data_IF_554139365278
#
_entry.id   IF_554139365278
#
_cell.length_a   1.000
_cell.length_b   1.000
_cell.length_c   1.000
_cell.angle_alpha   90.00
_cell.angle_beta   90.00
_cell.angle_gamma   90.00
#
_symmetry.space_group_name_H-M   'P 1'
#
loop_
_entity.id
_entity.type
_entity.pdbx_description
1 polymer ?
#
# COMPACT_ATOMS: atom_id res chain seq x y z
N UNK A 1 23.54 1.55 31.20
CA UNK A 1 24.02 2.31 30.09
C UNK A 1 23.31 2.54 28.81
N UNK A 2 23.41 3.80 28.73
CA UNK A 2 21.92 4.10 28.36
C UNK A 2 21.33 4.05 26.35
N UNK A 3 20.35 3.38 26.75
CA UNK A 3 19.53 3.17 25.71
C UNK A 3 19.12 3.78 24.54
N UNK A 4 19.74 5.53 25.08
CA UNK A 4 18.62 6.41 24.21
C UNK A 4 19.69 7.22 23.16
N UNK A 5 20.79 6.46 22.04
CA UNK A 5 21.90 6.25 21.04
C UNK A 5 20.28 6.69 20.00
N UNK A 6 19.39 6.51 20.20
CA UNK A 6 18.66 6.05 19.01
C UNK A 6 17.33 7.41 18.86
N UNK A 7 17.64 8.40 17.93
CA UNK A 7 16.57 8.93 17.72
C UNK A 7 15.22 8.39 17.55
N UNK A 8 14.32 8.70 18.80
CA UNK A 8 12.82 8.13 19.07
C UNK A 8 11.98 8.00 17.28
N UNK A 9 11.41 7.00 16.97
CA UNK A 9 10.52 6.74 15.77
C UNK A 9 9.28 7.54 15.47
N UNK A 10 9.07 7.90 16.54
CA UNK A 10 7.98 8.62 17.00
C UNK A 10 8.15 9.68 18.72
N UNK A 11 8.21 11.50 18.75
CA UNK A 11 8.39 11.50 19.82
C UNK A 11 7.28 12.82 20.08
N UNK A 12 6.30 12.55 20.27
CA UNK A 12 5.55 13.57 21.03
C UNK A 12 6.07 14.62 21.89
N UNK A 13 6.79 15.38 21.54
CA UNK A 13 7.14 16.75 22.86
C UNK A 13 5.41 17.54 23.50
N UNK A 14 4.80 17.00 23.65
CA UNK A 14 3.81 18.12 24.60
C UNK A 14 4.14 19.71 25.20
N UNK A 15 4.23 20.59 24.67
CA UNK A 15 4.57 21.32 25.26
C UNK A 15 3.40 22.76 25.64
N UNK A 16 3.11 22.00 26.39
CA UNK A 16 1.50 23.26 27.17
C UNK A 16 2.36 23.91 28.07
N UNK A 17 1.82 25.15 28.17
CA UNK A 17 1.58 26.41 29.10
C UNK A 17 0.94 26.27 29.96
N UNK A 18 0.89 26.20 31.45
CA UNK A 18 -0.30 26.11 32.10
C UNK A 18 -1.30 27.31 32.10
N UNK A 19 -2.30 26.94 31.75
CA UNK A 19 -3.51 28.44 32.29
C UNK A 19 -3.51 28.16 34.38
N UNK A 20 -2.78 29.36 34.63
CA UNK A 20 -2.70 29.41 36.01
C UNK A 20 -1.40 28.21 36.79
N UNK A 21 -0.73 29.27 37.21
CA UNK A 21 -0.22 28.98 38.63
C UNK A 21 -0.44 28.13 39.73
N UNK A 22 0.39 27.07 39.56
CA UNK A 22 1.59 26.09 40.47
C UNK A 22 1.50 24.63 39.69
N UNK A 23 3.02 24.37 38.88
CA UNK A 23 3.42 23.85 38.62
C UNK A 23 4.61 23.92 37.17
N UNK A 24 6.07 23.90 37.54
CA UNK A 24 7.01 24.20 36.63
C UNK A 24 7.68 22.93 36.07
N UNK A 25 7.32 22.84 34.78
CA UNK A 25 7.70 21.71 33.74
C UNK A 25 7.31 20.87 33.90
N UNK A 26 6.06 20.56 33.13
CA UNK A 26 5.40 19.51 32.71
C UNK A 26 6.44 19.06 30.98
N UNK A 27 6.88 18.20 31.13
CA UNK A 27 7.02 17.69 29.81
C UNK A 27 6.32 15.91 29.83
N UNK A 28 5.23 15.94 29.19
CA UNK A 28 4.54 14.57 29.06
C UNK A 28 4.85 14.21 27.93
N UNK A 29 5.47 13.47 27.65
CA UNK A 29 5.89 12.78 26.47
C UNK A 29 4.98 10.76 26.25
N UNK A 30 4.84 10.67 24.72
CA UNK A 30 4.44 9.55 24.38
C UNK A 30 5.82 9.14 23.43
N UNK A 31 6.46 8.51 23.94
CA UNK A 31 7.76 8.51 22.63
C UNK A 31 7.45 6.20 22.40
N UNK A 32 7.59 6.06 21.02
CA UNK A 32 7.59 4.77 20.74
C UNK A 32 9.15 4.57 20.19
N UNK A 33 9.38 3.60 21.14
CA UNK A 33 10.94 2.48 20.46
C UNK A 33 10.79 1.25 21.04
N UNK A 34 11.25 0.69 18.77
CA UNK A 34 11.26 -0.62 19.25
C UNK A 34 10.20 -1.60 20.00
N UNK A 35 9.20 -1.75 19.63
CA UNK A 35 8.08 -2.44 20.28
C UNK A 35 7.83 -2.06 21.80
N UNK A 36 7.96 -0.93 21.92
CA UNK A 36 8.01 -0.25 23.40
C UNK A 36 6.51 1.03 23.23
N UNK A 37 5.77 1.16 24.05
CA UNK A 37 5.83 2.64 24.10
C UNK A 37 5.81 3.40 25.38
N UNK A 38 6.73 4.23 25.88
CA UNK A 38 6.67 4.93 27.11
C UNK A 38 5.76 5.82 27.05
N UNK A 39 5.07 5.81 28.26
CA UNK A 39 4.09 6.93 28.83
C UNK A 39 4.43 7.86 29.89
N UNK A 40 5.18 9.08 30.00
CA UNK A 40 5.46 9.80 30.70
C UNK A 40 4.71 10.85 31.01
N UNK A 41 4.12 10.41 32.22
CA UNK A 41 3.08 11.71 32.41
C UNK A 41 3.34 11.73 33.92
N UNK A 42 3.27 13.46 34.74
CA UNK A 42 3.54 13.74 35.98
C UNK A 42 4.76 13.18 36.58
N UNK A 43 5.48 12.54 35.73
CA UNK A 43 6.94 12.05 36.37
C UNK A 43 7.31 10.84 36.41
N UNK A 44 5.83 10.17 36.48
CA UNK A 44 6.10 8.77 36.59
C UNK A 44 6.30 8.40 34.98
N UNK A 45 6.85 7.03 34.78
CA UNK A 45 7.11 6.74 33.86
C UNK A 45 6.80 5.10 33.72
N UNK A 46 5.30 5.01 32.86
CA UNK A 46 5.05 3.42 32.05
C UNK A 46 5.61 3.15 31.10
N UNK A 47 6.14 1.70 30.72
CA UNK A 47 6.39 1.32 29.53
C UNK A 47 5.54 -0.06 29.73
N UNK A 48 5.08 0.31 28.07
CA UNK A 48 4.14 -0.81 27.66
C UNK A 48 4.88 -1.74 26.64
N UNK A 49 4.75 -2.80 26.58
CA UNK A 49 5.36 -3.53 25.43
C UNK A 49 3.95 -3.51 24.38
N UNK A 50 4.35 -3.66 22.96
CA UNK A 50 3.55 -3.79 21.96
C UNK A 50 2.24 -4.88 21.92
N UNK A 51 2.99 -5.91 22.85
CA UNK A 51 1.83 -7.09 23.13
C UNK A 51 0.96 -6.66 24.28
N UNK A 52 1.31 -5.88 25.05
CA UNK A 52 0.12 -5.54 25.87
C UNK A 52 -0.80 -4.14 25.73
N UNK A 53 -0.77 -3.84 24.75
CA UNK A 53 -1.45 -2.80 24.05
C UNK A 53 -2.28 -3.51 23.32
N UNK A 54 -3.85 -3.16 23.91
CA UNK A 54 -4.49 -4.22 22.90
C UNK A 54 -5.56 -3.16 21.16
N UNK A 55 -5.31 -1.77 22.15
CA UNK A 55 -6.30 -0.16 21.15
C UNK A 55 -5.94 0.69 21.82
N UNK A 56 -5.72 1.98 20.83
CA UNK A 56 -5.63 2.88 20.70
C UNK A 56 -6.40 3.66 20.09
N UNK A 57 -7.66 4.87 20.15
CA UNK A 57 -8.72 5.03 19.90
C UNK A 57 -8.77 6.82 20.42
N UNK A 58 -9.36 7.49 19.69
CA UNK A 58 -10.10 8.68 19.57
C UNK A 58 -11.59 8.62 20.09
N UNK A 59 -12.17 8.76 21.13
CA UNK A 59 -13.38 8.63 21.76
C UNK A 59 -13.88 10.05 21.01
N UNK A 60 -15.01 10.27 20.03
CA UNK A 60 -16.16 11.63 20.31
C UNK A 60 -16.73 11.83 21.56
N UNK A 61 -16.71 13.23 21.79
CA UNK A 61 -17.98 13.49 22.74
C UNK A 61 -19.25 13.41 22.25
N UNK A 62 -19.82 12.36 23.34
CA UNK A 62 -21.29 12.01 23.53
C UNK A 62 -22.02 13.44 23.53
N UNK A 63 -21.91 14.31 23.62
CA UNK A 63 -22.64 15.33 23.94
C UNK A 63 -22.16 16.54 22.84
N UNK A 64 -23.12 17.38 21.96
CA UNK A 64 -22.56 18.19 21.10
C UNK A 64 -21.68 19.59 21.85
N UNK A 65 -22.05 19.67 23.34
CA UNK A 65 -21.57 21.46 24.35
C UNK A 65 -20.33 20.57 25.06
N UNK A 66 -19.65 19.83 24.72
CA UNK A 66 -18.39 20.04 25.25
C UNK A 66 -17.04 19.78 23.99
N UNK A 67 -16.52 20.29 23.18
CA UNK A 67 -16.09 20.51 22.15
C UNK A 67 -14.59 19.63 22.44
N UNK A 68 -14.06 18.99 23.29
CA UNK A 68 -12.94 18.35 23.51
C UNK A 68 -12.86 16.61 22.76
N UNK A 69 -12.32 16.13 21.79
CA UNK A 69 -11.94 14.78 21.89
C UNK A 69 -11.20 14.13 22.89
N UNK A 70 -11.26 12.98 22.91
CA UNK A 70 -10.22 12.37 24.04
C UNK A 70 -9.26 11.27 23.47
N UNK A 71 -8.35 10.86 24.03
CA UNK A 71 -7.55 9.90 22.92
C UNK A 71 -7.51 8.88 24.37
N UNK A 72 -8.27 7.76 23.74
CA UNK A 72 -7.92 6.71 25.02
C UNK A 72 -7.04 5.53 24.75
N UNK A 73 -5.84 5.54 25.56
CA UNK A 73 -5.26 4.22 25.30
C UNK A 73 -5.37 3.22 26.33
N UNK A 74 -5.97 1.98 25.32
CA UNK A 74 -6.46 0.73 26.12
C UNK A 74 -5.11 -0.56 26.34
N UNK A 75 -4.87 -0.93 27.40
CA UNK A 75 -3.54 -1.81 27.85
C UNK A 75 -4.40 -3.15 28.57
N UNK A 76 -3.17 -3.83 28.64
CA UNK A 76 -3.33 -5.43 29.68
C UNK A 76 -2.05 -5.59 30.27
N UNK A 77 -2.42 -5.06 31.86
CA UNK A 77 -1.47 -5.50 32.75
C UNK A 77 -1.96 -5.91 33.88
N UNK A 78 -0.62 -6.93 34.08
CA UNK A 78 -1.30 -7.99 35.19
C UNK A 78 -2.30 -9.01 35.11
N UNK A 79 -3.03 -9.31 33.75
CA UNK A 79 -4.18 -9.71 33.41
C UNK A 79 -5.48 -9.25 33.69
N UNK A 80 -5.12 -7.82 34.20
CA UNK A 80 -6.45 -6.72 34.27
C UNK A 80 -6.33 -5.34 33.33
N UNK A 81 -7.30 -5.54 32.76
CA UNK A 81 -7.87 -4.52 31.66
C UNK A 81 -8.08 -3.66 31.91
N UNK A 82 -6.55 -2.27 31.70
CA UNK A 82 -6.57 -0.55 31.98
C UNK A 82 -6.98 -0.05 31.18
N UNK A 83 -7.52 1.26 31.05
CA UNK A 83 -6.70 2.24 29.95
C UNK A 83 -6.83 3.94 30.46
N UNK A 84 -5.71 4.41 29.84
CA UNK A 84 -5.43 6.24 29.90
C UNK A 84 -6.83 7.07 29.39
N UNK A 85 -7.24 8.18 29.69
CA UNK A 85 -7.94 8.57 28.80
C UNK A 85 -7.06 10.56 28.85
N UNK A 86 -7.02 10.81 27.62
CA UNK A 86 -5.86 12.37 27.40
C UNK A 86 -7.43 13.23 27.00
N UNK A 87 -7.47 13.75 27.57
CA UNK A 87 -8.28 15.00 27.17
C UNK A 87 -7.46 15.98 26.30
N UNK A 88 -8.49 16.76 25.54
CA UNK A 88 -7.60 17.51 24.53
C UNK A 88 -7.60 18.96 24.86
N UNK A 89 -8.45 19.03 26.30
CA UNK A 89 -8.71 20.66 27.07
C UNK A 89 -7.59 20.50 28.14
N UNK A 90 -6.82 19.07 28.15
CA UNK A 90 -5.24 19.33 29.06
C UNK A 90 -4.00 19.80 28.03
N UNK A 91 -4.65 19.70 27.18
CA UNK A 91 -3.48 19.65 25.73
C UNK A 91 -4.07 19.87 24.50
N UNK A 92 -4.09 21.24 24.19
CA UNK A 92 -5.16 21.79 23.05
C UNK A 92 -4.46 20.97 21.60
N UNK A 93 -5.07 20.12 20.71
CA UNK A 93 -4.80 19.57 19.68
C UNK A 93 -3.98 18.61 19.25
N UNK A 94 -4.00 17.91 20.56
CA UNK A 94 -3.16 16.38 20.75
C UNK A 94 -4.38 15.32 20.01
N UNK A 95 -5.39 15.49 19.90
CA UNK A 95 -6.28 14.62 19.46
C UNK A 95 -5.99 14.55 18.08
N UNK A 96 -6.22 16.08 17.42
CA UNK A 96 -5.91 16.22 16.06
C UNK A 96 -4.34 15.71 15.79
N UNK A 97 -3.45 15.65 16.43
CA UNK A 97 -2.30 15.41 16.15
C UNK A 97 -2.04 13.69 16.02
N UNK A 98 -2.56 12.98 17.39
CA UNK A 98 -2.48 11.59 17.10
C UNK A 98 -3.55 11.16 16.09
N UNK A 99 -4.72 11.64 15.86
CA UNK A 99 -5.45 11.57 14.75
C UNK A 99 -4.86 11.60 13.72
N UNK A 100 -3.80 12.68 12.83
CA UNK A 100 -2.38 12.72 11.96
C UNK A 100 -1.65 11.45 12.02
N UNK A 101 -1.33 11.17 13.42
CA UNK A 101 -0.14 9.94 13.55
C UNK A 101 -0.72 8.77 13.59
N UNK A 102 -2.16 9.05 14.04
CA UNK A 102 -2.57 7.21 13.53
C UNK A 102 -2.75 6.84 12.73
N UNK A 103 -3.50 7.62 11.67
CA UNK A 103 -3.69 7.60 10.07
C UNK A 103 -2.37 7.21 9.51
N UNK A 104 -1.20 8.19 9.83
CA UNK A 104 -0.36 8.21 8.87
C UNK A 104 0.82 7.57 9.13
N UNK A 105 1.28 6.61 10.69
CA UNK A 105 2.32 6.37 11.53
C UNK A 105 2.19 5.00 11.98
N UNK A 106 0.90 4.79 12.61
CA UNK A 106 0.93 3.84 13.79
C UNK A 106 0.40 2.59 12.71
N UNK A 107 -0.49 2.40 11.80
CA UNK A 107 -0.15 1.48 10.89
C UNK A 107 1.01 0.71 10.28
N UNK A 108 1.73 1.69 10.43
CA UNK A 108 3.61 1.13 10.40
C UNK A 108 4.10 0.48 11.52
N UNK A 109 3.48 1.03 13.05
CA UNK A 109 4.00 0.23 14.10
C UNK A 109 3.31 -1.00 14.53
N UNK A 110 1.92 -1.35 14.67
CA UNK A 110 1.08 -2.39 14.73
C UNK A 110 2.04 -3.54 13.78
N UNK A 111 1.59 -3.92 12.71
CA UNK A 111 1.93 -5.06 11.44
C UNK A 111 3.27 -4.83 11.64
N UNK A 112 3.55 -6.25 12.53
CA UNK A 112 4.49 -7.18 12.34
C UNK A 112 4.52 -7.94 11.43
N UNK A 113 4.55 -7.71 10.18
CA UNK A 113 5.15 -8.91 9.26
C UNK A 113 6.02 -8.28 7.83
N UNK A 114 7.10 -8.13 8.06
CA UNK A 114 8.40 -7.71 7.11
C UNK A 114 7.86 -8.92 6.39
N UNK A 115 7.71 -8.62 4.91
CA UNK A 115 7.33 -9.06 4.07
C UNK A 115 8.45 -10.11 3.48
N UNK A 116 8.79 -11.01 3.32
CA UNK A 116 9.78 -11.81 2.42
C UNK A 116 10.19 -10.52 0.91
N UNK A 117 11.66 -10.60 0.64
CA UNK A 117 12.06 -10.10 -0.51
C UNK A 117 11.11 -10.17 -1.37
N UNK A 118 11.16 -11.60 -1.77
CA UNK A 118 10.41 -11.85 -2.94
C UNK A 118 8.90 -11.23 -2.99
N UNK A 119 8.27 -11.31 -1.89
CA UNK A 119 6.84 -10.56 -1.36
C UNK A 119 7.17 -8.94 -2.09
N UNK A 120 7.62 -8.63 -1.27
CA UNK A 120 8.27 -6.96 -1.03
C UNK A 120 8.21 -6.75 -2.94
N UNK A 121 9.21 -7.61 -3.93
CA UNK A 121 9.39 -7.73 -4.87
C UNK A 121 7.97 -7.49 -5.66
N UNK A 122 7.11 -8.40 -5.41
CA UNK A 122 5.55 -8.35 -5.99
C UNK A 122 4.88 -7.11 -5.91
N UNK A 123 5.23 -6.60 -4.70
CA UNK A 123 4.44 -5.16 -3.93
C UNK A 123 5.01 -4.11 -4.81
N UNK A 124 6.48 -4.00 -4.96
CA UNK A 124 7.00 -2.93 -6.51
C UNK A 124 6.44 -2.88 -7.40
N UNK A 125 6.14 -4.43 -8.09
CA UNK A 125 5.28 -4.66 -9.35
C UNK A 125 4.03 -3.75 -9.62
N UNK A 126 3.13 -3.58 -8.15
CA UNK A 126 2.23 -2.78 -7.94
C UNK A 126 1.76 -1.50 -7.40
N UNK A 127 3.46 -1.10 -7.18
CA UNK A 127 3.32 -0.14 -6.43
C UNK A 127 2.53 1.43 -7.33
N UNK A 128 2.94 1.46 -8.50
CA UNK A 128 2.24 2.16 -9.39
C UNK A 128 0.68 2.78 -9.26
N UNK A 129 0.26 1.36 -9.49
CA UNK A 129 -0.93 0.70 -9.57
C UNK A 129 -1.98 1.67 -8.11
N UNK A 130 -0.88 0.51 -7.09
CA UNK A 130 -1.58 0.93 -5.45
C UNK A 130 -1.74 2.50 -5.19
N UNK A 131 -0.58 3.30 -5.59
CA UNK A 131 -0.46 4.48 -5.51
C UNK A 131 -1.93 5.59 -6.02
N UNK A 132 -1.76 5.06 -6.91
CA UNK A 132 -2.86 5.35 -8.38
C UNK A 132 -4.23 5.62 -8.04
N UNK A 133 -4.44 4.46 -7.12
CA UNK A 133 -5.56 3.64 -6.60
C UNK A 133 -5.91 4.11 -5.19
N UNK A 134 -5.12 5.48 -4.76
CA UNK A 134 -4.90 5.44 -2.80
C UNK A 134 -4.90 4.59 -2.14
N UNK A 135 -4.11 3.59 -2.65
CA UNK A 135 -3.75 2.20 -1.73
C UNK A 135 -2.55 2.04 -1.14
N UNK A 136 -2.00 1.85 -0.09
CA UNK A 136 -0.94 0.95 0.42
C UNK A 136 0.29 0.55 -0.68
N UNK A 137 1.05 0.99 -1.51
CA UNK A 137 1.99 0.22 -1.99
C UNK A 137 3.43 -0.84 -1.04
N UNK A 138 3.25 -1.31 0.27
CA UNK A 138 3.81 -1.86 0.56
C UNK A 138 3.10 -3.05 1.20
N UNK A 139 2.08 -3.09 1.12
CA UNK A 139 0.90 -4.06 1.83
C UNK A 139 0.38 -5.09 0.46
N UNK A 140 0.89 -6.68 0.42
CA UNK A 140 -0.06 -7.11 -0.58
C UNK A 140 -1.37 -7.04 -0.85
N UNK A 141 -1.11 -6.29 -1.86
CA UNK A 141 -3.26 -6.26 -2.33
C UNK A 141 -3.36 -4.81 -2.16
N UNK A 142 -2.43 -4.05 -1.62
CA UNK A 142 -2.79 -2.60 -1.32
C UNK A 142 -3.45 -2.41 -0.12
N UNK A 143 -4.39 -3.32 0.68
CA UNK A 143 -5.18 -3.13 1.51
C UNK A 143 -5.62 -4.35 2.58
N UNK A 144 -5.84 -4.17 3.44
CA UNK A 144 -5.83 -5.21 4.94
C UNK A 144 -6.85 -6.29 4.38
N UNK A 145 -7.09 -7.24 4.30
CA UNK A 145 -7.96 -8.25 4.59
C UNK A 145 -8.66 -8.22 5.37
N UNK A 146 -9.88 -7.67 5.38
CA UNK A 146 -10.85 -7.89 6.19
C UNK A 146 -12.73 -7.37 5.30
N UNK A 147 -13.77 -7.61 6.07
CA UNK A 147 -15.02 -7.62 5.25
C UNK A 147 -15.12 -6.71 4.03
N UNK A 148 -15.20 -5.51 4.64
CA UNK A 148 -15.49 -4.38 3.67
C UNK A 148 -14.09 -4.16 2.39
N UNK A 149 -12.93 -4.70 2.67
CA UNK A 149 -12.13 -4.45 1.80
C UNK A 149 -12.22 -5.89 0.60
N UNK A 150 -13.01 -6.92 1.30
CA UNK A 150 -13.67 -7.85 0.18
C UNK A 150 -14.38 -7.30 -0.80
N UNK A 151 -15.04 -7.17 0.07
CA UNK A 151 -16.52 -6.27 -1.01
C UNK A 151 -16.19 -5.45 -1.45
N UNK A 152 -15.55 -4.40 -1.44
CA UNK A 152 -14.96 -3.49 -2.54
C UNK A 152 -14.08 -4.09 -3.81
N UNK A 153 -13.33 -4.85 -3.27
CA UNK A 153 -11.95 -5.83 -4.36
C UNK A 153 -12.90 -6.59 -4.91
N UNK A 154 -13.85 -7.09 -4.64
CA UNK A 154 -14.98 -7.99 -5.31
C UNK A 154 -16.11 -7.40 -6.74
N UNK A 155 -16.48 -5.72 -6.34
CA UNK A 155 -17.19 -5.47 -7.12
C UNK A 155 -16.14 -4.64 -8.28
N UNK A 156 -15.08 -4.28 -7.98
CA UNK A 156 -13.85 -4.46 -8.78
C UNK A 156 -13.60 -5.07 -9.97
N UNK A 157 -13.06 -6.51 -9.32
CA UNK A 157 -13.02 -7.96 -10.19
C UNK A 157 -14.28 -7.81 -10.95
N UNK A 158 -15.79 -7.88 -10.65
CA UNK A 158 -16.67 -7.57 -11.31
C UNK A 158 -17.00 -6.66 -12.40
N UNK A 159 -16.71 -5.38 -12.14
CA UNK A 159 -17.20 -4.40 -12.86
C UNK A 159 -16.25 -4.18 -14.39
N UNK A 160 -14.89 -4.90 -13.71
CA UNK A 160 -13.85 -4.07 -14.58
C UNK A 160 -13.43 -5.87 -15.24
N UNK A 161 -13.23 -7.10 -14.86
CA UNK A 161 -12.98 -7.98 -15.75
C UNK A 161 -13.59 -9.26 -15.24
N UNK A 162 -15.36 -8.88 -15.25
CA UNK A 162 -16.43 -9.46 -14.91
C UNK A 162 -16.22 -10.76 -14.21
N UNK A 163 -15.25 -11.06 -13.26
CA UNK A 163 -14.53 -11.83 -12.55
C UNK A 163 -15.67 -12.08 -11.21
N UNK A 164 -16.50 -13.31 -10.89
CA UNK A 164 -17.46 -13.52 -9.65
C UNK A 164 -17.12 -14.44 -8.84
N UNK A 165 -16.15 -15.87 -9.86
CA UNK A 165 -15.56 -16.90 -8.86
C UNK A 165 -14.50 -16.95 -8.82
N UNK A 166 -13.63 -17.94 -8.33
CA UNK A 166 -12.29 -18.31 -8.35
C UNK A 166 -12.13 -19.22 -9.47
N UNK A 167 -12.71 -19.91 -10.32
CA UNK A 167 -12.60 -19.82 -11.58
C UNK A 167 -12.59 -19.17 -13.04
N UNK A 168 -13.33 -18.17 -12.26
CA UNK A 168 -12.77 -17.27 -13.60
C UNK A 168 -11.52 -16.10 -12.95
N UNK A 169 -11.14 -16.05 -12.22
CA UNK A 169 -10.14 -15.47 -11.78
C UNK A 169 -9.05 -16.31 -11.98
N UNK A 170 -8.96 -17.32 -11.86
CA UNK A 170 -7.74 -18.76 -12.93
C UNK A 170 -7.90 -18.72 -14.03
N UNK A 171 -8.95 -18.37 -14.73
CA UNK A 171 -9.05 -18.09 -15.94
C UNK A 171 -8.08 -16.87 -16.62
N UNK A 172 -8.55 -15.94 -15.98
CA UNK A 172 -7.87 -14.58 -16.55
C UNK A 172 -6.03 -14.62 -16.14
N UNK A 173 -6.11 -15.02 -14.53
CA UNK A 173 -4.80 -15.22 -14.27
C UNK A 173 -3.73 -16.39 -15.76
N UNK A 174 -4.26 -17.14 -16.14
CA UNK A 174 -3.84 -18.23 -17.12
C UNK A 174 -3.84 -17.11 -18.64
N UNK A 175 -4.91 -16.58 -18.78
CA UNK A 175 -4.81 -15.63 -20.01
C UNK A 175 -3.48 -14.34 -19.88
N UNK A 176 -3.96 -13.90 -19.33
CA UNK A 176 -2.58 -12.74 -18.71
C UNK A 176 -0.85 -13.47 -18.85
N UNK A 177 -0.85 -14.71 -17.91
CA UNK A 177 0.49 -15.39 -18.38
C UNK A 177 0.85 -15.97 -19.77
N UNK A 178 -0.04 -16.24 -20.12
CA UNK A 178 -0.06 -16.28 -21.99
C UNK A 178 0.01 -15.27 -22.78
N UNK A 179 -0.19 -13.98 -22.32
CA UNK A 179 0.12 -12.65 -23.26
C UNK A 179 -1.35 -12.47 -23.60
N UNK A 180 -2.54 -12.41 -23.29
CA UNK A 180 -3.46 -12.06 -24.04
C UNK A 180 -3.52 -10.58 -24.41
N UNK A 181 -2.98 -9.46 -24.05
CA UNK A 181 -3.03 -8.73 -24.49
C UNK A 181 -2.36 -8.54 -25.89
N UNK A 182 -1.03 -9.15 -26.25
CA UNK A 182 -0.30 -9.61 -27.07
C UNK A 182 -1.08 -10.23 -28.31
N UNK A 183 -1.62 -11.48 -27.75
CA UNK A 183 -2.42 -12.05 -28.45
C UNK A 183 -3.64 -11.29 -29.49
N UNK A 184 -4.28 -10.39 -28.33
CA UNK A 184 -5.20 -9.44 -29.08
C UNK A 184 -4.63 -7.81 -30.11
N UNK A 185 -3.56 -7.89 -29.57
CA UNK A 185 -2.95 -6.80 -30.41
C UNK A 185 -2.23 -7.67 -31.66
N UNK A 186 -1.66 -8.42 -31.67
CA UNK A 186 -1.21 -9.40 -32.86
C UNK A 186 -2.85 -9.77 -34.13
N UNK A 187 -3.69 -10.10 -32.89
CA UNK A 187 -5.19 -10.17 -33.88
C UNK A 187 -5.68 -9.00 -34.83
N UNK A 188 -5.27 -7.80 -34.26
CA UNK A 188 -5.67 -6.70 -34.87
C UNK A 188 -4.67 -6.18 -36.09
N UNK A 189 -3.29 -6.23 -36.24
CA UNK A 189 -2.20 -6.34 -36.74
C UNK A 189 -3.23 -7.21 -38.42
N UNK A 190 -3.18 -8.49 -37.82
CA UNK A 190 -3.40 -9.44 -39.20
C UNK A 190 -5.02 -9.19 -39.76
N UNK A 191 -5.91 -9.19 -38.59
CA UNK A 191 -7.36 -9.21 -39.14
C UNK A 191 -7.87 -7.33 -39.12
N UNK A 192 -7.47 -6.60 -39.01
CA UNK A 192 -7.83 -5.08 -38.90
C UNK A 192 -9.15 -5.35 -37.99
N UNK A 193 -9.17 -6.30 -36.99
CA UNK A 193 -10.72 -5.90 -36.36
C UNK A 193 -10.01 -5.54 -34.75
N UNK A 194 -10.68 -4.27 -35.58
CA UNK A 194 -9.92 -2.91 -34.61
C UNK A 194 -11.42 -3.03 -33.59
N UNK A 195 -11.33 -3.06 -32.45
CA UNK A 195 -11.97 -2.98 -31.16
C UNK A 195 -11.83 -1.02 -31.21
N UNK A 196 -13.12 -0.09 -32.01
CA UNK A 196 -13.40 1.27 -32.53
C UNK A 196 -12.16 1.99 -33.15
N UNK A 197 -12.86 3.13 -33.57
CA UNK A 197 -12.22 3.81 -35.13
C UNK A 197 -11.23 4.38 -34.13
N UNK A 198 -10.80 4.75 -32.83
CA UNK A 198 -10.08 5.76 -32.24
C UNK A 198 -8.27 4.94 -31.50
N UNK A 199 -8.81 3.54 -32.01
CA UNK A 199 -7.82 3.20 -31.82
C UNK A 199 -6.41 2.89 -32.55
N UNK A 200 -6.60 3.28 -34.24
CA UNK A 200 -5.45 2.57 -35.33
C UNK A 200 -4.18 4.27 -35.23
N UNK A 201 -4.58 4.81 -34.46
CA UNK A 201 -3.32 6.11 -34.03
C UNK A 201 -2.55 5.04 -32.81
N UNK A 202 -3.06 3.87 -31.38
CA UNK A 202 -2.79 4.21 -30.41
C UNK A 202 -1.79 2.51 -30.82
N UNK A 203 -2.39 2.03 -31.91
CA UNK A 203 -1.87 0.72 -32.63
C UNK A 203 -0.42 1.22 -33.53
N UNK A 204 0.01 2.10 -34.05
CA UNK A 204 0.89 2.87 -34.92
C UNK A 204 1.96 3.38 -33.66
N UNK A 205 1.63 4.09 -32.68
CA UNK A 205 2.61 3.90 -31.33
C UNK A 205 2.86 3.31 -31.12
N UNK A 206 2.35 2.08 -30.19
CA UNK A 206 2.94 0.78 -29.95
C UNK A 206 3.78 0.14 -31.32
N UNK A 207 3.25 0.53 -32.46
CA UNK A 207 4.43 -0.33 -33.63
C UNK A 207 5.37 0.09 -33.30
N UNK A 208 5.55 2.09 -33.55
CA UNK A 208 6.36 3.18 -32.99
C UNK A 208 7.32 2.70 -31.91
N UNK A 209 6.82 2.81 -30.77
CA UNK A 209 7.29 2.47 -30.07
C UNK A 209 8.29 0.67 -29.67
N UNK A 210 7.74 0.47 -30.64
CA UNK A 210 8.40 -1.46 -30.43
C UNK A 210 8.44 -2.11 -29.99
N UNK A 211 7.46 -2.44 -29.55
CA UNK A 211 6.51 -3.96 -29.23
C UNK A 211 6.09 -4.71 -28.47
N UNK A 212 5.33 -5.76 -28.54
CA UNK A 212 4.42 -6.62 -28.03
C UNK A 212 4.87 -6.91 -26.32
N UNK A 213 6.21 -6.70 -26.14
CA UNK A 213 7.05 -6.83 -25.21
C UNK A 213 6.74 -5.94 -23.92
N UNK A 214 5.87 -4.36 -24.52
CA UNK A 214 5.12 -3.71 -23.73
C UNK A 214 3.60 -4.53 -22.90
N UNK A 215 3.14 -5.14 -24.01
CA UNK A 215 2.09 -5.56 -23.53
C UNK A 215 2.30 -6.84 -22.42
N UNK A 216 3.13 -7.48 -22.64
CA UNK A 216 3.67 -8.51 -21.41
C UNK A 216 4.24 -7.52 -20.52
N UNK A 217 4.38 -6.38 -20.22
CA UNK A 217 4.95 -5.88 -18.80
C UNK A 217 3.48 -5.27 -18.03
N UNK A 218 1.98 -5.09 -19.07
CA UNK A 218 0.63 -4.85 -18.68
C UNK A 218 0.14 -6.20 -18.07
N UNK A 219 0.41 -7.17 -18.70
CA UNK A 219 -0.47 -8.78 -18.34
C UNK A 219 0.42 -9.13 -17.38
N UNK A 220 1.68 -9.10 -17.01
CA UNK A 220 2.29 -9.71 -15.85
C UNK A 220 2.07 -8.28 -14.57
N UNK A 221 2.07 -7.88 -14.94
CA UNK A 221 1.73 -6.74 -13.70
C UNK A 221 0.21 -6.87 -13.17
N UNK A 222 -0.88 -6.60 -14.04
CA UNK A 222 -2.41 -7.24 -14.09
C UNK A 222 -2.21 -9.07 -13.45
N UNK A 223 -1.47 -9.78 -13.65
CA UNK A 223 -1.37 -10.76 -13.23
C UNK A 223 -1.38 -10.76 -11.48
N UNK A 224 -0.13 -10.20 -11.35
CA UNK A 224 -0.02 -9.62 -10.12
C UNK A 224 -0.69 -9.31 -9.10
N UNK A 225 -1.20 -8.06 -9.76
CA UNK A 225 -2.63 -7.36 -9.14
C UNK A 225 -3.53 -8.15 -8.83
N UNK A 226 -4.13 -9.18 -10.00
CA UNK A 226 -5.39 -10.15 -9.68
C UNK A 226 -5.24 -11.31 -8.87
N UNK A 227 -3.81 -11.41 -9.05
CA UNK A 227 -3.48 -12.63 -7.92
C UNK A 227 -3.77 -12.37 -6.69
N UNK A 228 -3.34 -11.01 -6.00
CA UNK A 228 -2.95 -10.19 -5.03
C UNK A 228 -4.75 -9.55 -4.45
N UNK A 229 -5.65 -9.20 -5.12
CA UNK A 229 -7.19 -9.14 -5.58
C UNK A 229 -8.17 -10.20 -4.91
N UNK A 230 -7.34 -11.69 -5.66
CA UNK A 230 -7.85 -13.32 -5.83
C UNK A 230 -7.82 -13.02 -4.13
N UNK A 231 -6.49 -13.04 -3.54
CA UNK A 231 -6.76 -13.64 -1.94
C UNK A 231 -7.40 -12.87 -1.37
N UNK A 232 -7.63 -11.32 -1.44
CA UNK A 232 -8.18 -10.20 -0.47
C UNK A 232 -9.91 -10.98 -0.39
N UNK A 233 -10.03 -11.51 -1.67
CA UNK A 233 -11.63 -11.72 -2.09
C UNK A 233 -12.02 -12.70 -1.65
N UNK A 234 -11.24 -14.11 -0.76
CA UNK A 234 -11.23 -15.64 -0.51
C UNK A 234 -11.25 -16.05 -1.73
N UNK A 235 -10.52 -15.94 -3.26
CA UNK A 235 -10.78 -16.91 -4.13
C UNK A 235 -9.52 -17.44 -4.07
N UNK A 236 -8.33 -17.00 -3.68
CA UNK A 236 -7.11 -17.52 -3.56
C UNK A 236 -6.72 -17.95 -2.07
N UNK A 237 -5.71 -18.47 -2.09
CA UNK A 237 -4.81 -18.71 -0.31
C UNK A 237 -3.83 -17.78 -0.39
N UNK A 238 -3.42 -18.18 0.28
CA UNK A 238 -2.17 -16.65 0.25
C UNK A 238 -1.03 -17.16 -0.38
N UNK A 239 -0.79 -18.75 -0.09
CA UNK A 239 0.23 -19.29 -1.14
C UNK A 239 0.00 -19.75 -2.85
N UNK A 240 -1.44 -19.85 -3.08
CA UNK A 240 -1.73 -19.83 -4.48
C UNK A 240 -1.57 -18.52 -4.83
N UNK A 241 -2.18 -17.55 -4.47
CA UNK A 241 -1.25 -15.77 -4.84
C UNK A 241 -0.10 -15.74 -5.11
N UNK A 242 0.54 -16.00 -4.11
CA UNK A 242 1.89 -15.69 -4.43
C UNK A 242 2.95 -16.88 -5.41
N UNK A 243 2.02 -17.97 -5.52
CA UNK A 243 2.45 -18.71 -6.71
C UNK A 243 2.44 -18.34 -7.78
N UNK A 244 0.98 -17.89 -7.96
CA UNK A 244 1.23 -17.15 -9.44
C UNK A 244 2.10 -15.89 -9.41
N UNK A 245 2.30 -14.89 -8.16
CA UNK A 245 2.75 -13.62 -8.61
C UNK A 245 4.12 -14.05 -8.90
N UNK A 246 4.87 -15.04 -8.58
CA UNK A 246 6.06 -15.85 -8.99
C UNK A 246 6.22 -16.64 -9.88
N UNK A 247 5.28 -16.92 -10.72
CA UNK A 247 5.22 -17.43 -11.95
C UNK A 247 5.44 -15.98 -13.02
N UNK A 248 4.68 -14.82 -12.51
CA UNK A 248 4.40 -13.65 -13.56
C UNK A 248 6.18 -12.85 -13.01
N UNK A 249 6.23 -12.70 -11.96
CA UNK A 249 8.07 -11.87 -11.71
C UNK A 249 9.01 -13.10 -12.13
N UNK A 250 9.28 -14.34 -12.68
CA UNK A 250 10.37 -14.94 -13.32
C UNK A 250 10.05 -14.71 -14.49
N UNK A 251 8.63 -14.52 -15.14
CA UNK A 251 8.81 -14.44 -16.50
C UNK A 251 9.04 -12.81 -16.84
N UNK A 252 8.77 -11.81 -15.87
CA UNK A 252 9.29 -10.26 -15.89
C UNK A 252 10.69 -10.73 -16.27
N UNK A 253 11.14 -10.78 -15.03
CA UNK A 253 12.89 -10.70 -14.76
C UNK A 253 13.41 -11.52 -15.87
N UNK A 254 12.55 -12.20 -16.84
CA UNK A 254 13.29 -12.91 -18.14
C UNK A 254 13.30 -11.80 -19.46
N UNK A 255 11.94 -11.04 -18.97
CA UNK A 255 11.98 -10.24 -20.54
C UNK A 255 12.43 -8.55 -19.94
N UNK A 256 12.58 -8.20 -19.15
CA UNK A 256 13.34 -6.77 -18.43
C UNK A 256 14.28 -6.90 -17.86
N UNK A 257 15.10 -6.01 -18.02
CA UNK A 257 16.62 -5.87 -16.78
C UNK A 257 16.64 -5.03 -16.14
N UNK A 258 15.38 -4.56 -15.99
CA UNK A 258 15.36 -2.87 -14.58
C UNK A 258 14.61 -2.81 -15.07
N UNK A 259 14.23 -2.00 -13.15
CA UNK A 259 12.91 -1.55 -12.83
C UNK A 259 12.34 -0.44 -13.65
N UNK A 260 13.13 0.69 -14.22
CA UNK A 260 12.75 1.72 -15.35
C UNK A 260 12.16 1.11 -16.37
N UNK A 261 12.84 -0.46 -17.31
CA UNK A 261 12.88 -0.43 -18.57
C UNK A 261 11.28 -1.26 -17.95
N UNK A 262 10.96 -1.68 -17.06
CA UNK A 262 9.46 -2.45 -17.10
C UNK A 262 8.61 -1.28 -16.45
N UNK A 263 9.01 -0.37 -15.71
CA UNK A 263 7.82 0.49 -15.23
C UNK A 263 7.86 1.33 -16.93
N UNK A 264 8.97 1.64 -17.98
CA UNK A 264 8.69 2.10 -18.88
C UNK A 264 7.56 1.79 -20.08
N UNK A 265 7.95 0.01 -20.34
CA UNK A 265 6.87 -0.46 -21.06
C UNK A 265 5.75 -0.78 -20.22
N UNK A 266 5.04 -0.76 -19.08
CA UNK A 266 4.70 -0.78 -18.31
C UNK A 266 3.59 0.44 -18.41
N UNK A 267 3.85 1.16 -18.28
CA UNK A 267 3.32 2.52 -18.46
C UNK A 267 2.57 2.48 -20.18
N UNK A 268 3.61 1.99 -21.01
CA UNK A 268 2.74 2.05 -22.79
C UNK A 268 1.98 0.79 -23.02
N UNK A 269 1.63 -0.16 -22.30
CA UNK A 269 0.86 -0.75 -22.37
C UNK A 269 -0.29 -0.58 -21.30
N UNK A 270 0.03 -0.09 -20.22
CA UNK A 270 -1.17 0.90 -19.97
C UNK A 270 -1.88 2.11 -20.66
N UNK A 271 -1.56 2.57 -21.24
CA UNK A 271 -1.83 3.77 -22.48
C UNK A 271 -2.56 2.82 -23.49
N UNK A 272 -2.00 1.89 -24.00
CA UNK A 272 -2.06 0.52 -24.71
C UNK A 272 -3.95 0.37 -24.54
N UNK A 273 -4.46 -0.14 -23.10
CA UNK A 273 -5.57 -0.45 -22.39
C UNK A 273 -6.38 0.50 -22.38
N UNK A 274 -5.97 1.71 -22.01
CA UNK A 274 -6.79 2.55 -21.44
C UNK A 274 -6.77 3.62 -22.67
N UNK A 275 -6.54 3.57 -23.60
CA UNK A 275 -6.46 4.19 -24.86
C UNK A 275 -6.30 5.64 -24.41
N UNK A 276 -4.91 5.19 -24.12
CA UNK A 276 -4.06 6.96 -23.38
C UNK A 276 -3.26 7.54 -24.55
N UNK A 277 -3.07 8.94 -25.16
CA UNK A 277 -1.80 9.51 -25.35
C UNK A 277 -1.01 9.37 -24.19
N UNK A 278 0.42 8.55 -24.44
CA UNK A 278 1.24 8.27 -23.93
C UNK A 278 1.94 10.05 -23.58
N UNK A 279 1.67 11.03 -24.27
CA UNK A 279 2.58 12.33 -24.33
C UNK A 279 1.76 13.17 -24.27
N UNK A 280 0.17 12.81 -23.52
CA UNK A 280 -0.46 14.09 -22.72
C UNK A 280 0.24 13.90 -20.91
N UNK A 281 0.55 14.69 -21.21
CA UNK A 281 0.51 15.42 -19.69
C UNK A 281 -0.44 15.65 -18.41
N UNK A 282 -1.66 15.39 -19.37
CA UNK A 282 -3.06 15.43 -18.43
C UNK A 282 -3.40 14.32 -17.98
N UNK A 283 -3.08 13.21 -18.89
CA UNK A 283 -3.26 11.68 -18.82
C UNK A 283 -3.40 11.26 -17.52
N UNK A 284 -3.91 10.21 -17.26
CA UNK A 284 -3.25 9.18 -16.31
C UNK A 284 -2.42 8.90 -16.44
N UNK A 285 -2.08 7.83 -17.71
CA UNK A 285 -0.57 7.56 -18.15
C UNK A 285 0.72 8.58 -17.35
N UNK A 286 0.19 9.77 -18.19
CA UNK A 286 1.89 10.75 -17.05
C UNK A 286 1.84 10.90 -15.81
N UNK A 287 0.30 11.18 -15.09
CA UNK A 287 0.28 10.93 -13.58
C UNK A 287 1.13 9.96 -13.28
N UNK A 288 0.93 8.63 -13.69
CA UNK A 288 1.15 7.36 -12.76
C UNK A 288 2.94 7.68 -13.52
N UNK A 289 3.29 7.96 -14.50
CA UNK A 289 4.87 8.32 -14.47
C UNK A 289 5.39 9.46 -13.36
N UNK A 290 4.89 10.25 -13.24
CA UNK A 290 4.67 10.93 -11.96
C UNK A 290 5.12 10.69 -10.68
N UNK A 291 4.10 9.75 -10.43
CA UNK A 291 4.24 8.66 -9.01
C UNK A 291 5.43 8.25 -8.87
N UNK A 292 5.97 7.30 -10.58
CA UNK A 292 7.50 6.75 -10.23
C UNK A 292 8.46 7.12 -9.93
N UNK A 293 8.20 8.19 -10.50
CA UNK A 293 9.47 9.56 -10.57
C UNK A 293 9.69 10.26 -9.30
N UNK A 294 8.56 10.62 -8.41
CA UNK A 294 7.98 10.77 -7.23
C UNK A 294 8.72 9.68 -6.26
N UNK A 295 8.02 8.88 -6.22
CA UNK A 295 8.44 7.95 -5.13
C UNK A 295 9.48 7.44 -5.09
N UNK A 296 10.70 6.80 -6.47
CA UNK A 296 11.91 6.74 -6.59
C UNK A 296 12.81 7.43 -5.51
N UNK A 297 12.35 8.74 -5.69
CA UNK A 297 13.55 9.38 -4.52
C UNK A 297 13.52 9.23 -3.19
N UNK A 298 12.35 8.70 -2.33
CA UNK A 298 12.22 8.43 -1.30
C UNK A 298 12.56 7.42 -0.95
N UNK A 299 13.10 7.53 0.48
CA UNK A 299 13.86 6.84 1.72
C UNK A 299 12.81 5.51 1.88
N UNK A 300 11.71 5.11 1.52
CA UNK A 300 10.63 4.17 1.77
C UNK A 300 10.26 4.11 0.33
N UNK A 301 10.79 4.35 -0.89
CA UNK A 301 10.42 3.98 -1.89
C UNK A 301 10.53 2.46 -2.45
N UNK A 302 9.07 1.97 -3.39
CA UNK A 302 8.70 0.43 -3.30
C UNK A 302 9.85 -0.36 -3.80
N UNK A 303 11.36 0.19 -4.99
CA UNK A 303 11.95 -0.24 -5.81
C UNK A 303 13.24 -0.24 -5.13
N UNK A 304 13.07 -0.08 -4.01
CA UNK A 304 14.49 -0.22 -3.30
C UNK A 304 15.51 -1.87 -3.66
N UNK A 305 14.35 -2.46 -3.60
CA UNK A 305 14.40 -4.04 -3.54
C UNK A 305 15.27 -4.29 -5.09
N UNK A 306 16.37 -4.78 -5.36
CA UNK A 306 17.28 -5.17 -6.86
C UNK A 306 15.97 -5.54 -7.67
N UNK A 307 16.36 -4.82 -9.09
CA UNK A 307 15.17 -5.71 -9.88
C UNK A 307 15.89 -7.40 -10.23
N UNK A 308 17.30 -7.77 -9.62
CA UNK A 308 17.86 -8.76 -10.32
C UNK A 308 17.66 -10.04 -8.68
N UNK A 309 16.54 -9.65 -7.82
CA UNK A 309 16.75 -10.16 -6.49
C UNK A 309 16.39 -11.57 -6.77
N UNK A 310 16.86 -12.68 -6.45
CA UNK A 310 16.45 -13.84 -6.42
C UNK A 310 15.18 -14.43 -6.30
N UNK A 311 14.56 -14.24 -7.43
CA UNK A 311 13.00 -14.67 -6.68
C UNK A 311 13.12 -16.45 -6.05
N UNK A 312 12.05 -16.57 -5.42
CA UNK A 312 11.67 -17.97 -4.64
C UNK A 312 10.98 -18.28 -3.87
N UNK A 313 10.08 -19.16 -3.82
CA UNK A 313 9.42 -19.76 -2.60
C UNK A 313 9.80 -19.38 -1.08
N UNK A 314 9.20 -18.40 -1.04
CA UNK A 314 9.44 -17.72 0.85
C UNK A 314 8.33 -17.71 1.53
N UNK A 315 7.42 -18.23 1.50
CA UNK A 315 5.88 -18.29 2.21
C UNK A 315 5.72 -19.83 2.80
#
# INVERSE_FOLDING_TARGET
MNDYEHEPLLLFQIEGKPRRHRLKNLRSFVAVYNNKITIELDGETDIYSSEEIFDIYIKEPIVEDVGSKTTVIEFYEEGEQGFYELEDDTFPGLATQMEKALTHQWVYILEKCEYPETVKWFNACNAILNIATEQNPIIFGGADKNPDTMNAQRKILFDTWQINTANDLVYWLSMLLNGRSVEQYEDVLENGNCLDVDTGELFERIEHAGSSHCLWAWDLQRLINLAALGYLCDYLTWEDALDHCLEAGLKLQTLYSSWDEFVDCYLLGYCYWAEENPDDESGEGFMRRQIYDYYKKLKSNPWKIQWNHKLSREW
#
